data_IF_983481540179
#
_entry.id   IF_983481540179
#
_cell.length_a   1.000
_cell.length_b   1.000
_cell.length_c   1.000
_cell.angle_alpha   90.00
_cell.angle_beta   90.00
_cell.angle_gamma   90.00
#
_symmetry.space_group_name_H-M   'P 1'
#
loop_
_entity.id
_entity.type
_entity.pdbx_description
1 polymer ?
#
# COMPACT_ATOMS: atom_id res chain seq x y z
N UNK A 1 -6.95 32.96 6.95
CA UNK A 1 -6.58 31.88 6.68
C UNK A 1 -5.38 32.04 5.38
N UNK A 2 -3.72 31.45 5.14
CA UNK A 2 -3.43 31.34 4.46
C UNK A 2 -3.40 30.37 3.07
N UNK A 3 -3.51 30.16 1.74
CA UNK A 3 -3.97 29.11 0.79
C UNK A 3 -2.76 28.87 -0.26
N UNK A 4 -2.14 27.47 0.17
CA UNK A 4 -0.78 27.39 -0.92
C UNK A 4 -1.39 26.65 -2.06
N UNK A 5 -1.23 27.39 -3.37
CA UNK A 5 -1.71 26.82 -4.41
C UNK A 5 -0.49 25.53 -4.62
N UNK A 6 -0.81 24.07 -4.92
CA UNK A 6 0.40 23.50 -4.97
C UNK A 6 1.25 23.72 -6.40
N UNK A 7 0.20 24.44 -7.03
CA UNK A 7 0.50 24.79 -8.73
C UNK A 7 1.87 25.54 -8.84
N UNK A 8 1.33 26.84 -7.65
CA UNK A 8 2.32 27.92 -7.62
C UNK A 8 3.85 27.53 -7.35
N UNK A 9 3.91 26.25 -6.42
CA UNK A 9 5.19 25.85 -6.00
C UNK A 9 5.98 24.82 -7.41
N UNK A 10 4.66 24.73 -8.33
CA UNK A 10 5.31 23.68 -9.08
C UNK A 10 4.99 21.94 -9.15
N UNK A 11 4.12 22.10 -8.29
CA UNK A 11 3.28 20.59 -8.14
C UNK A 11 2.24 20.72 -9.16
N UNK A 12 2.27 19.95 -10.64
CA UNK A 12 1.24 20.29 -11.50
C UNK A 12 0.62 18.25 -11.72
N UNK A 13 -0.88 18.58 -12.10
CA UNK A 13 -1.34 17.50 -12.14
C UNK A 13 -0.89 16.55 -13.36
N UNK A 14 -1.11 15.49 -13.42
CA UNK A 14 -0.49 14.56 -14.57
C UNK A 14 1.32 14.10 -14.66
N UNK A 15 1.76 15.30 -13.74
CA UNK A 15 3.27 14.93 -14.12
C UNK A 15 3.76 13.88 -12.83
N UNK A 16 4.66 13.02 -13.76
CA UNK A 16 5.53 12.43 -12.42
C UNK A 16 6.68 12.65 -12.35
N UNK A 17 6.51 13.94 -11.18
CA UNK A 17 7.89 14.42 -11.14
C UNK A 17 8.56 14.34 -9.60
N UNK A 18 9.60 13.43 -9.75
CA UNK A 18 10.47 13.24 -8.49
C UNK A 18 10.55 14.35 -7.43
N UNK A 19 10.52 15.59 -8.10
CA UNK A 19 10.74 16.51 -7.38
C UNK A 19 9.22 17.34 -6.45
N UNK A 20 8.35 16.76 -6.65
CA UNK A 20 7.16 17.11 -6.29
C UNK A 20 7.11 17.15 -4.58
N UNK A 21 7.78 15.97 -3.69
CA UNK A 21 8.28 15.32 -2.77
C UNK A 21 8.62 16.86 -1.90
N UNK A 22 9.77 17.28 -2.67
CA UNK A 22 11.01 18.35 -2.15
C UNK A 22 9.87 19.77 -1.91
N UNK A 23 9.04 20.20 -2.95
CA UNK A 23 8.15 21.29 -2.79
C UNK A 23 7.25 20.85 -2.22
N UNK A 24 6.31 20.01 -1.55
CA UNK A 24 5.31 19.68 -0.91
C UNK A 24 5.88 19.86 0.45
N UNK A 25 7.18 19.51 0.70
CA UNK A 25 8.09 19.72 2.09
C UNK A 25 8.05 21.17 2.40
N UNK A 26 8.48 21.92 1.12
CA UNK A 26 8.20 23.13 1.61
C UNK A 26 7.30 24.04 1.89
N UNK A 27 6.42 23.57 1.28
CA UNK A 27 4.62 24.43 1.86
C UNK A 27 4.73 23.33 3.14
N UNK A 28 4.62 22.37 3.51
CA UNK A 28 4.76 22.08 4.96
C UNK A 28 5.63 22.51 5.59
N UNK A 29 6.69 23.08 5.63
CA UNK A 29 7.38 23.63 6.61
C UNK A 29 6.89 24.86 6.87
N UNK A 30 6.87 25.48 5.42
CA UNK A 30 6.25 26.95 5.68
C UNK A 30 3.93 26.83 6.88
N UNK A 31 3.73 25.84 6.61
CA UNK A 31 2.59 25.51 7.59
C UNK A 31 2.63 25.82 9.00
N UNK A 32 4.05 24.65 8.83
CA UNK A 32 4.03 24.49 10.34
C UNK A 32 4.75 25.89 10.86
N UNK A 33 5.31 27.09 10.64
CA UNK A 33 5.18 28.30 10.82
C UNK A 33 4.77 29.38 11.29
N UNK A 34 3.37 28.86 10.25
CA UNK A 34 2.23 29.50 9.99
C UNK A 34 1.08 29.57 11.41
N UNK A 35 1.18 30.75 12.34
CA UNK A 35 0.00 31.09 13.82
C UNK A 35 -1.13 31.08 12.89
N UNK A 36 -1.76 31.12 11.99
CA UNK A 36 -3.06 31.37 10.70
C UNK A 36 -3.52 29.98 10.61
N UNK A 37 -4.26 29.97 10.49
CA UNK A 37 -5.15 29.10 9.23
C UNK A 37 -4.91 29.06 8.25
N UNK A 38 -4.44 27.72 8.05
CA UNK A 38 -3.87 27.65 6.74
C UNK A 38 -4.87 26.01 5.08
N UNK A 39 -4.33 26.63 4.56
CA UNK A 39 -4.90 25.34 3.54
C UNK A 39 -4.21 24.77 2.13
N UNK A 40 -3.63 23.69 2.12
CA UNK A 40 -2.78 23.12 0.91
C UNK A 40 -4.06 23.05 -0.34
N UNK A 41 -3.84 23.42 -1.71
CA UNK A 41 -5.18 23.19 -2.35
C UNK A 41 -4.52 22.77 -3.56
N UNK A 42 -4.94 21.42 -3.73
CA UNK A 42 -5.07 20.85 -5.11
C UNK A 42 -6.07 20.75 -6.23
N UNK A 43 -5.82 21.18 -6.62
CA UNK A 43 -6.77 21.22 -8.06
C UNK A 43 -6.91 19.89 -8.29
N UNK A 44 -8.27 19.85 -9.24
CA UNK A 44 -8.92 18.23 -10.10
C UNK A 44 -7.59 17.44 -10.43
N UNK A 45 -7.24 16.21 -10.80
CA UNK A 45 -6.42 15.87 -11.28
C UNK A 45 -5.48 14.87 -10.52
N UNK A 46 -4.61 14.00 -10.98
CA UNK A 46 -3.76 13.00 -10.41
C UNK A 46 -2.30 13.65 -10.20
N UNK A 47 -2.37 13.43 -9.53
CA UNK A 47 -0.56 14.13 -8.18
C UNK A 47 0.16 13.14 -8.02
N UNK A 48 1.34 12.72 -8.09
CA UNK A 48 2.41 11.53 -7.87
C UNK A 48 3.34 12.13 -6.59
N UNK A 49 3.65 11.26 -5.64
CA UNK A 49 4.29 11.51 -4.75
C UNK A 49 5.37 9.82 -4.54
N UNK A 50 6.88 10.67 -4.48
CA UNK A 50 7.39 9.92 -4.67
C UNK A 50 8.42 9.66 -3.13
N UNK A 51 9.29 8.81 -2.67
CA UNK A 51 9.75 8.29 -2.33
C UNK A 51 10.67 9.14 -1.64
N UNK A 52 11.58 10.17 -2.90
CA UNK A 52 12.58 11.08 -2.95
C UNK A 52 12.11 12.31 -2.30
N UNK A 53 13.47 12.60 -1.25
CA UNK A 53 12.97 13.75 -0.13
C UNK A 53 11.72 13.31 0.61
N UNK A 54 11.15 12.84 0.59
CA UNK A 54 10.35 12.11 1.84
C UNK A 54 11.00 12.48 3.47
N UNK A 55 9.55 13.18 3.96
CA UNK A 55 10.41 13.17 5.30
C UNK A 55 10.65 11.39 5.91
N UNK A 56 11.55 11.73 7.01
CA UNK A 56 12.25 10.38 7.55
C UNK A 56 11.85 10.53 8.99
N UNK A 57 11.60 9.48 9.31
CA UNK A 57 10.90 9.13 11.18
C UNK A 57 11.08 7.66 11.46
N UNK A 58 11.91 7.40 12.60
CA UNK A 58 11.98 6.06 13.28
C UNK A 58 10.76 5.64 13.83
N UNK A 59 9.70 4.60 13.14
CA UNK A 59 8.44 4.52 13.91
C UNK A 59 8.48 3.01 13.84
N UNK A 60 7.96 2.77 15.12
CA UNK A 60 6.76 1.28 14.55
C UNK A 60 5.38 1.52 14.74
N UNK A 61 5.43 1.00 14.03
CA UNK A 61 3.52 1.57 13.24
C UNK A 61 2.46 0.51 14.17
N UNK A 62 3.21 -1.27 13.66
CA UNK A 62 1.90 -1.91 14.05
C UNK A 62 2.98 -3.17 14.84
N UNK A 63 1.83 -4.11 15.56
CA UNK A 63 2.53 -5.24 16.01
C UNK A 63 3.52 -6.43 15.11
N UNK A 64 3.36 -6.31 14.17
CA UNK A 64 4.34 -6.66 13.04
C UNK A 64 5.54 -6.02 12.41
N UNK A 65 5.88 -4.95 13.41
CA UNK A 65 6.70 -3.52 13.14
C UNK A 65 8.05 -4.08 13.70
N UNK A 66 9.15 -3.35 13.34
CA UNK A 66 10.37 -3.04 14.22
C UNK A 66 10.57 -1.44 14.41
N UNK A 67 10.87 -0.88 14.92
CA UNK A 67 11.81 0.12 14.95
C UNK A 67 12.30 0.53 13.64
N UNK A 68 12.04 1.30 13.05
CA UNK A 68 12.48 1.41 11.32
C UNK A 68 12.53 2.65 10.87
N UNK A 69 13.48 2.95 9.81
CA UNK A 69 13.09 4.41 9.17
C UNK A 69 11.77 4.25 8.33
N UNK A 70 10.85 5.23 8.41
CA UNK A 70 9.50 5.19 8.12
C UNK A 70 9.89 6.68 6.54
N UNK A 71 9.50 6.35 5.31
CA UNK A 71 9.21 7.79 4.56
C UNK A 71 8.32 8.28 4.40
N UNK A 72 7.72 9.45 4.73
CA UNK A 72 6.29 9.78 4.56
C UNK A 72 5.91 11.00 3.60
N UNK A 73 5.15 11.34 3.13
CA UNK A 73 5.12 11.97 2.25
C UNK A 73 4.61 13.32 3.13
N UNK A 74 3.16 13.09 3.53
CA UNK A 74 2.54 14.52 4.30
C UNK A 74 2.62 14.45 5.67
N UNK A 75 4.18 14.68 6.23
CA UNK A 75 4.28 14.70 7.91
C UNK A 75 3.93 15.82 8.31
N UNK A 76 2.06 16.12 9.09
CA UNK A 76 1.87 16.90 9.68
C UNK A 76 2.16 17.13 11.08
N UNK A 77 3.10 16.58 11.51
CA UNK A 77 3.64 16.94 12.79
C UNK A 77 4.11 18.47 13.58
N UNK A 78 3.30 18.72 14.62
CA UNK A 78 3.60 20.07 15.03
C UNK A 78 2.28 20.78 14.27
N UNK A 79 1.43 20.33 13.40
CA UNK A 79 0.50 21.38 12.45
C UNK A 79 -0.68 21.36 13.39
N UNK A 80 -1.17 22.92 13.19
CA UNK A 80 -2.13 23.02 13.55
C UNK A 80 -3.31 23.79 12.60
N UNK A 81 -4.57 24.05 12.55
CA UNK A 81 -5.79 24.61 11.62
C UNK A 81 -5.20 24.63 10.44
N UNK A 82 -5.38 23.28 9.59
CA UNK A 82 -4.82 23.09 8.57
C UNK A 82 -5.59 22.17 7.94
N UNK A 83 -6.38 22.90 6.88
CA UNK A 83 -6.83 22.02 5.59
C UNK A 83 -5.67 21.47 4.25
N UNK A 84 -5.84 20.10 3.83
CA UNK A 84 -5.42 19.66 3.13
C UNK A 84 -6.69 19.68 1.89
N UNK A 85 -6.63 19.81 0.85
CA UNK A 85 -7.52 20.20 -0.14
C UNK A 85 -7.57 19.57 -1.52
N UNK A 86 -8.66 18.64 -1.96
CA UNK A 86 -8.18 17.81 -2.99
C UNK A 86 -9.13 18.27 -4.51
N UNK A 87 -9.92 18.24 -4.40
CA UNK A 87 -11.17 19.01 -5.18
C UNK A 87 -11.34 17.93 -6.39
N UNK A 88 -11.82 16.98 -5.81
CA UNK A 88 -11.51 15.56 -6.47
C UNK A 88 -10.46 14.58 -7.00
N UNK A 89 -9.18 14.97 -6.56
CA UNK A 89 -7.80 15.11 -6.89
C UNK A 89 -7.55 13.55 -6.67
N UNK A 90 -6.99 12.95 -7.51
CA UNK A 90 -6.29 11.33 -7.19
C UNK A 90 -4.75 11.02 -6.59
N UNK A 91 -4.62 11.56 -5.45
CA UNK A 91 -3.23 11.60 -4.89
C UNK A 91 -2.33 9.93 -5.42
N UNK A 92 -1.29 9.35 -6.11
CA UNK A 92 -0.90 8.44 -6.23
C UNK A 92 0.72 8.29 -5.53
N UNK A 93 0.82 7.45 -4.50
CA UNK A 93 2.07 7.16 -3.55
C UNK A 93 2.95 6.18 -3.94
N UNK A 94 4.18 6.10 -4.71
CA UNK A 94 5.15 5.41 -5.08
C UNK A 94 5.69 4.11 -4.22
N UNK A 95 5.66 3.51 -4.35
CA UNK A 95 6.80 2.17 -3.03
C UNK A 95 5.84 2.47 -2.22
N UNK A 96 7.17 1.81 -1.52
CA UNK A 96 7.00 2.09 0.31
C UNK A 96 6.54 3.23 0.72
N UNK A 97 5.75 4.30 0.98
CA UNK A 97 5.09 6.05 1.54
C UNK A 97 4.21 5.81 2.43
N UNK A 98 4.50 5.93 3.47
CA UNK A 98 3.66 6.38 4.41
C UNK A 98 2.79 8.17 3.98
N UNK A 99 1.46 7.31 3.33
CA UNK A 99 0.88 8.96 2.89
C UNK A 99 0.96 10.15 4.12
N UNK A 100 -0.06 9.85 4.80
CA UNK A 100 -0.34 10.78 5.96
C UNK A 100 0.52 10.35 7.70
N UNK A 101 0.63 11.52 8.05
CA UNK A 101 1.29 10.95 9.23
C UNK A 101 0.76 12.23 10.24
N UNK A 102 -0.16 12.17 11.42
CA UNK A 102 0.09 13.38 12.27
C UNK A 102 0.42 12.86 13.41
N UNK A 103 1.18 13.69 13.77
CA UNK A 103 1.69 14.20 15.48
C UNK A 103 2.18 15.02 16.26
N UNK A 104 0.86 15.32 17.53
CA UNK A 104 0.99 16.61 18.23
C UNK A 104 0.42 17.58 17.35
N UNK A 105 -0.50 16.92 16.47
CA UNK A 105 -1.68 18.00 15.78
C UNK A 105 -2.96 18.32 16.06
N UNK A 106 -3.43 19.18 15.64
CA UNK A 106 -4.43 19.77 16.14
C UNK A 106 -5.41 20.68 15.02
N UNK A 107 -7.00 19.99 14.86
CA UNK A 107 -7.80 20.89 14.08
C UNK A 107 -6.94 21.05 12.81
N UNK A 108 -6.82 19.36 12.16
CA UNK A 108 -6.63 19.01 10.59
C UNK A 108 -7.90 18.42 10.07
N UNK A 109 -7.81 19.21 8.51
CA UNK A 109 -9.16 18.56 7.80
C UNK A 109 -8.30 18.19 6.52
N UNK A 110 -8.18 16.96 6.02
CA UNK A 110 -8.32 15.99 4.98
C UNK A 110 -9.76 15.93 3.85
N UNK A 111 -9.68 16.71 3.30
CA UNK A 111 -10.82 16.68 2.12
C UNK A 111 -11.22 16.80 0.39
N UNK A 112 -11.59 16.03 -0.08
CA UNK A 112 -11.87 15.49 -1.43
C UNK A 112 -11.13 15.20 -2.47
N UNK A 113 -10.04 13.73 -2.00
CA UNK A 113 -9.00 13.51 -2.69
C UNK A 113 -9.34 11.66 -2.32
N UNK A 114 -8.61 11.25 -3.44
CA UNK A 114 -8.16 10.26 -3.15
C UNK A 114 -7.01 9.72 -2.89
N UNK A 115 -6.59 8.33 -2.08
CA UNK A 115 -5.40 7.96 -1.92
C UNK A 115 -5.30 6.59 -2.54
N UNK A 116 -4.43 6.60 -3.12
CA UNK A 116 -4.05 4.84 -4.04
C UNK A 116 -2.45 5.05 -4.16
N UNK A 117 -2.05 4.01 -3.95
CA UNK A 117 -0.73 3.18 -4.71
C UNK A 117 -0.52 2.83 -6.13
N UNK A 118 0.23 3.50 -7.09
CA UNK A 118 1.03 2.89 -8.31
C UNK A 118 0.98 1.24 -8.06
N UNK A 119 1.80 0.73 -7.43
CA UNK A 119 2.27 -0.89 -6.96
C UNK A 119 0.98 -0.84 -5.60
N UNK A 120 0.16 -1.67 -5.48
CA UNK A 120 -0.20 -2.37 -3.80
C UNK A 120 0.65 -2.79 -3.19
N UNK A 121 0.62 -3.15 -2.22
CA UNK A 121 1.43 -4.25 -1.06
C UNK A 121 1.11 -5.27 -1.11
N UNK A 122 -0.31 -5.83 -2.38
CA UNK A 122 -0.27 -7.21 -2.94
C UNK A 122 -0.28 -7.46 -4.44
N UNK A 123 -0.30 -8.71 -4.63
CA UNK A 123 -1.69 -9.21 -5.71
C UNK A 123 -1.96 -9.90 -5.66
N UNK A 124 -3.00 -10.27 -6.88
CA UNK A 124 -3.80 -11.19 -6.44
C UNK A 124 -4.21 -12.08 -8.41
N UNK A 125 -4.54 -13.19 -7.80
CA UNK A 125 -4.62 -14.28 -8.53
C UNK A 125 -6.26 -14.94 -8.75
N UNK A 126 -6.52 -15.15 -9.62
CA UNK A 126 -7.76 -16.36 -9.53
C UNK A 126 -7.94 -17.80 -9.62
N UNK A 127 -8.45 -18.59 -8.75
CA UNK A 127 -8.10 -19.84 -8.55
C UNK A 127 -8.67 -20.34 -10.04
N UNK A 128 -7.92 -20.83 -10.62
CA UNK A 128 -8.28 -22.00 -11.55
C UNK A 128 -9.30 -23.42 -11.44
N UNK A 129 -7.72 -23.86 -11.01
CA UNK A 129 -8.21 -25.09 -9.71
C UNK A 129 -7.61 -25.49 -8.59
N UNK A 130 -8.03 -26.43 -8.01
CA UNK A 130 -7.61 -27.29 -7.01
C UNK A 130 -7.68 -28.66 -7.08
N UNK A 131 -6.68 -29.22 -6.88
CA UNK A 131 -6.28 -30.51 -6.86
C UNK A 131 -5.32 -31.46 -5.69
N UNK A 132 -6.31 -31.33 -4.77
CA UNK A 132 -5.46 -32.00 -3.41
C UNK A 132 -4.21 -31.02 -3.02
N UNK A 133 -3.03 -31.33 -3.26
CA UNK A 133 -1.75 -30.54 -2.67
C UNK A 133 -1.47 -29.47 -3.76
N UNK A 134 -2.23 -29.04 -4.84
CA UNK A 134 -1.72 -28.14 -6.08
C UNK A 134 -3.05 -27.65 -6.08
N UNK A 135 -2.59 -26.13 -6.41
CA UNK A 135 -3.63 -25.02 -6.58
C UNK A 135 -3.06 -24.20 -7.76
N UNK A 136 -3.85 -24.25 -8.88
CA UNK A 136 -3.37 -22.98 -9.91
C UNK A 136 -4.33 -21.95 -10.13
N UNK A 137 -3.26 -20.40 -10.09
CA UNK A 137 -3.92 -19.39 -10.25
C UNK A 137 -3.73 -18.73 -11.01
N UNK A 138 -4.58 -18.31 -11.84
CA UNK A 138 -4.20 -16.88 -13.18
C UNK A 138 -4.04 -15.37 -12.22
N UNK A 139 -2.87 -15.00 -12.60
CA UNK A 139 -2.32 -13.60 -12.16
C UNK A 139 -2.21 -12.96 -13.33
N UNK A 140 -2.74 -11.48 -12.93
CA UNK A 140 -2.57 -10.73 -14.35
C UNK A 140 -1.38 -9.96 -14.42
N UNK A 141 -0.27 -10.50 -14.83
CA UNK A 141 1.06 -10.13 -15.42
C UNK A 141 1.69 -8.15 -15.25
N UNK A 142 0.38 -8.07 -16.40
CA UNK A 142 0.79 -6.37 -16.69
C UNK A 142 0.19 -5.74 -15.10
N UNK A 143 -0.74 -6.45 -14.55
CA UNK A 143 -0.89 -5.63 -12.99
C UNK A 143 -0.68 -6.09 -11.98
N UNK A 144 0.49 -7.06 -11.91
CA UNK A 144 1.17 -7.77 -10.75
C UNK A 144 1.96 -8.32 -11.63
N UNK A 145 3.44 -7.64 -11.74
CA UNK A 145 4.49 -8.09 -12.28
C UNK A 145 5.20 -9.32 -11.00
N UNK A 146 5.34 -10.25 -11.38
CA UNK A 146 6.17 -11.54 -10.88
C UNK A 146 7.00 -11.94 -11.87
N UNK A 147 8.28 -13.07 -10.96
CA UNK A 147 8.81 -14.05 -11.85
C UNK A 147 9.05 -15.18 -10.89
N UNK A 148 8.95 -16.80 -11.14
CA UNK A 148 9.00 -17.69 -10.61
C UNK A 148 10.80 -18.16 -11.34
N UNK A 149 11.37 -18.25 -9.65
CA UNK A 149 13.14 -18.91 -9.89
C UNK A 149 13.06 -19.80 -8.52
N UNK A 150 13.90 -20.73 -8.53
CA UNK A 150 14.19 -21.80 -7.73
C UNK A 150 12.51 -22.70 -6.85
N UNK A 151 11.89 -22.30 -6.99
CA UNK A 151 10.06 -22.89 -6.98
C UNK A 151 9.65 -21.94 -6.20
N UNK A 152 9.68 -20.56 -6.24
CA UNK A 152 9.48 -19.48 -5.40
C UNK A 152 8.74 -18.66 -6.57
N UNK A 153 7.82 -17.60 -5.92
CA UNK A 153 7.43 -16.40 -6.66
C UNK A 153 7.72 -15.23 -6.05
N UNK A 154 8.18 -14.39 -7.08
CA UNK A 154 8.99 -13.26 -6.53
C UNK A 154 8.07 -12.05 -7.67
N UNK A 155 7.40 -10.96 -6.53
CA UNK A 155 6.43 -9.80 -7.20
C UNK A 155 7.46 -8.88 -7.20
N UNK A 156 7.30 -7.84 -8.35
CA UNK A 156 8.43 -7.13 -8.22
C UNK A 156 7.28 -5.49 -8.52
N UNK A 157 7.82 -4.96 -8.74
CA UNK A 157 7.50 -3.32 -8.50
C UNK A 157 8.22 -2.12 -8.46
N UNK A 158 8.02 -0.83 -8.38
CA UNK A 158 8.80 0.21 -8.23
C UNK A 158 9.84 -0.17 -7.03
N UNK A 159 11.50 -0.68 -6.90
CA UNK A 159 12.17 -1.04 -5.58
C UNK A 159 11.97 -1.78 -4.79
N UNK A 160 10.91 -2.49 -5.42
CA UNK A 160 11.00 -4.40 -4.55
C UNK A 160 11.18 -5.33 -5.53
N UNK A 161 11.25 -6.64 -4.51
CA UNK A 161 11.62 -7.57 -5.19
C UNK A 161 11.37 -8.47 -4.41
N UNK A 162 9.94 -9.29 -3.85
CA UNK A 162 9.73 -10.33 -2.48
C UNK A 162 8.99 -11.52 -2.76
N UNK A 163 9.25 -12.08 -2.15
CA UNK A 163 8.21 -13.33 -2.07
C UNK A 163 7.06 -12.92 -1.22
N UNK A 164 5.97 -13.69 -1.07
CA UNK A 164 4.56 -13.92 -0.30
C UNK A 164 4.91 -15.00 0.62
N UNK A 165 4.80 -13.56 2.13
CA UNK A 165 4.77 -14.44 3.68
C UNK A 165 3.37 -15.09 3.67
N UNK A 166 2.41 -14.26 3.06
CA UNK A 166 0.77 -14.92 3.55
C UNK A 166 0.36 -14.02 1.93
N UNK A 167 -1.18 -15.22 2.40
CA UNK A 167 -2.35 -15.13 1.32
C UNK A 167 -3.53 -15.03 2.63
N UNK A 168 -4.66 -14.58 1.26
CA UNK A 168 -5.67 -15.05 1.96
C UNK A 168 -6.45 -14.74 0.74
N UNK A 169 -7.88 -15.95 0.79
CA UNK A 169 -8.94 -16.10 -0.05
C UNK A 169 -9.77 -15.10 0.14
N UNK A 170 -10.50 -14.41 -0.68
CA UNK A 170 -11.31 -13.39 -1.03
C UNK A 170 -12.47 -14.27 -1.93
N UNK A 171 -13.61 -14.25 -1.63
CA UNK A 171 -15.34 -14.39 -2.06
C UNK A 171 -15.46 -12.99 -3.40
N UNK A 172 -15.57 -13.27 -4.05
CA UNK A 172 -15.84 -12.06 -5.42
C UNK A 172 -16.79 -11.44 -5.46
N UNK A 173 -17.91 -12.83 -5.30
CA UNK A 173 -19.24 -12.10 -5.50
C UNK A 173 -20.15 -11.08 -4.01
N UNK A 174 -19.41 -11.71 -2.93
CA UNK A 174 -19.38 -11.03 -1.84
C UNK A 174 -18.40 -9.65 -0.84
N UNK A 175 -17.23 -9.77 -1.62
CA UNK A 175 -16.03 -9.04 -1.92
C UNK A 175 -16.21 -8.91 0.23
N UNK A 176 -15.35 -10.42 0.36
CA UNK A 176 -15.22 -10.47 1.85
C UNK A 176 -14.56 -11.79 1.85
N UNK A 177 -13.68 -12.17 2.92
CA UNK A 177 -12.83 -13.08 2.78
C UNK A 177 -13.96 -13.93 3.09
N UNK A 178 -13.19 -14.98 2.47
CA UNK A 178 -13.65 -16.47 2.42
C UNK A 178 -14.21 -17.17 3.87
N UNK A 179 -15.15 -17.89 4.18
CA UNK A 179 -15.44 -18.63 5.48
C UNK A 179 -14.27 -20.06 5.24
N UNK A 180 -13.75 -20.32 4.36
CA UNK A 180 -12.89 -21.55 3.85
C UNK A 180 -11.74 -21.04 5.04
N UNK A 181 -10.19 -21.45 4.58
CA UNK A 181 -9.19 -22.02 4.67
C UNK A 181 -8.89 -20.77 5.61
N UNK A 182 -8.12 -19.66 6.36
CA UNK A 182 -8.06 -18.67 7.03
C UNK A 182 -6.36 -18.00 6.21
N UNK A 183 -6.12 -16.46 6.70
CA UNK A 183 -4.82 -16.55 6.11
C UNK A 183 -3.92 -17.21 6.38
N UNK A 184 -2.90 -17.93 5.31
CA UNK A 184 -1.66 -18.39 5.61
C UNK A 184 -0.66 -17.43 5.96
N UNK A 185 0.15 -17.64 6.43
CA UNK A 185 1.78 -17.79 6.50
C UNK A 185 2.90 -18.70 5.58
N UNK A 186 3.42 -18.18 5.39
CA UNK A 186 4.14 -18.91 4.38
C UNK A 186 5.48 -18.63 5.04
N UNK A 187 6.18 -19.28 6.39
CA UNK A 187 7.08 -18.73 6.87
C UNK A 187 8.54 -19.04 5.84
N UNK A 188 8.74 -17.99 6.19
CA UNK A 188 10.30 -17.33 4.84
C UNK A 188 11.58 -17.72 5.13
N UNK A 189 11.52 -18.53 6.45
CA UNK A 189 12.92 -19.21 6.88
C UNK A 189 13.47 -20.16 5.31
N UNK A 190 14.56 -19.89 5.53
CA UNK A 190 15.49 -20.69 4.53
C UNK A 190 14.92 -22.34 4.25
N UNK A 191 14.83 -22.81 5.42
CA UNK A 191 14.22 -23.94 5.16
C UNK A 191 12.76 -24.54 5.22
N UNK A 192 11.98 -23.84 5.20
CA UNK A 192 10.49 -24.13 5.43
C UNK A 192 9.97 -23.67 3.81
N UNK A 193 9.81 -24.73 3.28
CA UNK A 193 9.41 -24.50 2.12
C UNK A 193 7.75 -25.16 1.75
N UNK A 194 6.64 -24.41 2.25
CA UNK A 194 5.59 -24.63 2.18
C UNK A 194 4.98 -24.90 0.78
N UNK A 195 5.46 -24.40 -0.32
CA UNK A 195 4.81 -24.37 -1.67
C UNK A 195 6.04 -24.53 -2.99
N UNK A 196 5.94 -25.55 -3.96
CA UNK A 196 7.23 -25.52 -5.23
C UNK A 196 6.44 -24.52 -6.22
N UNK A 197 6.08 -23.33 -6.55
CA UNK A 197 5.87 -22.46 -7.49
C UNK A 197 6.41 -22.84 -8.90
N UNK A 198 5.42 -22.83 -9.98
CA UNK A 198 6.01 -23.13 -11.06
C UNK A 198 5.13 -22.39 -12.18
N UNK A 199 5.51 -21.87 -13.21
CA UNK A 199 4.64 -20.99 -14.40
C UNK A 199 4.80 -21.99 -15.86
N UNK A 200 3.14 -22.34 -15.37
CA UNK A 200 3.16 -23.33 -16.49
C UNK A 200 2.55 -22.13 -18.24
N UNK A 201 2.02 -21.38 -17.68
CA UNK A 201 2.32 -20.28 -18.96
C UNK A 201 2.43 -19.06 -18.56
N UNK A 202 2.21 -17.51 -19.55
CA UNK A 202 1.74 -16.59 -18.97
C UNK A 202 0.84 -16.33 -18.11
N UNK A 203 1.10 -15.83 -17.18
CA UNK A 203 -0.04 -15.50 -15.91
C UNK A 203 -0.62 -16.55 -15.50
N UNK A 204 -0.27 -18.07 -15.55
CA UNK A 204 -0.39 -19.10 -14.77
C UNK A 204 0.37 -19.69 -14.48
N UNK A 205 -0.21 -19.34 -12.85
CA UNK A 205 0.65 -21.13 -12.25
C UNK A 205 0.41 -21.86 -11.09
N UNK A 206 1.55 -22.34 -11.35
CA UNK A 206 0.83 -23.60 -10.03
C UNK A 206 1.72 -23.40 -8.65
N UNK A 207 1.15 -23.81 -8.10
CA UNK A 207 1.61 -23.90 -6.32
C UNK A 207 1.19 -25.38 -6.20
N UNK A 208 2.07 -25.84 -5.32
CA UNK A 208 2.13 -27.67 -4.93
C UNK A 208 3.26 -27.35 -3.32
N UNK A 209 1.82 -27.43 -2.07
CA UNK A 209 2.48 -28.42 -1.12
C UNK A 209 3.31 -29.66 -0.79
N UNK A 210 4.36 -29.04 -0.47
CA UNK A 210 5.82 -29.98 -0.36
C UNK A 210 5.62 -31.03 1.40
N UNK A 211 4.47 -30.92 1.70
CA UNK A 211 4.33 -31.91 2.79
C UNK A 211 4.78 -31.81 4.00
N UNK A 212 5.66 -30.21 4.04
CA UNK A 212 6.69 -29.96 5.17
C UNK A 212 5.80 -29.25 6.55
N UNK A 213 4.95 -28.33 5.78
CA UNK A 213 3.92 -27.62 6.51
C UNK A 213 2.58 -28.22 6.92
N UNK A 214 2.09 -28.24 8.23
CA UNK A 214 0.59 -27.99 8.66
C UNK A 214 -0.22 -28.63 8.17
N UNK A 215 -0.20 -27.80 6.41
CA UNK A 215 -1.32 -27.81 5.28
C UNK A 215 -0.69 -28.91 4.60
N UNK A 216 -2.13 -29.63 4.01
CA UNK A 216 -1.42 -30.94 3.35
C UNK A 216 -2.47 -31.07 2.30
N UNK A 217 -3.20 -30.46 1.72
CA UNK A 217 -4.02 -29.55 0.83
C UNK A 217 -4.50 -28.78 0.53
N UNK A 218 -5.26 -28.12 -0.60
CA UNK A 218 -5.99 -27.07 -0.45
C UNK A 218 -7.54 -27.51 -1.04
N UNK A 219 -7.92 -28.50 -0.81
CA UNK A 219 -8.99 -28.74 -0.67
C UNK A 219 -9.99 -27.63 0.56
N UNK A 220 -11.29 -27.21 0.28
CA UNK A 220 -11.68 -26.27 0.81
C UNK A 220 -11.24 -24.50 0.40
N UNK A 221 -10.05 -24.61 -0.91
CA UNK A 221 -10.13 -23.01 -1.48
C UNK A 221 -11.35 -23.36 -2.59
N UNK A 222 -11.68 -22.43 -3.15
CA UNK A 222 -13.26 -22.47 -4.69
C UNK A 222 -12.61 -21.60 -5.43
N UNK A 223 -12.60 -22.64 -6.82
CA UNK A 223 -12.03 -21.81 -8.22
C UNK A 223 -12.95 -21.13 -8.22
N UNK A 224 -12.79 -19.91 -8.99
CA UNK A 224 -13.31 -18.68 -8.94
C UNK A 224 -12.83 -17.45 -8.14
N UNK A 225 -12.57 -17.87 -6.67
CA UNK A 225 -12.36 -17.16 -5.99
C UNK A 225 -11.38 -16.41 -5.96
N UNK A 226 -10.73 -15.75 -5.70
CA UNK A 226 -9.48 -14.68 -5.55
C UNK A 226 -8.46 -14.74 -4.57
N UNK A 227 -7.74 -15.27 -4.56
CA UNK A 227 -6.38 -15.11 -3.46
C UNK A 227 -5.25 -13.83 -3.69
N UNK A 228 -5.49 -13.20 -2.36
CA UNK A 228 -4.65 -11.85 -2.02
C UNK A 228 -3.31 -12.08 -1.84
N UNK A 229 -2.28 -12.38 -2.85
CA UNK A 229 -0.88 -12.46 -2.24
C UNK A 229 -0.18 -11.34 -1.35
N UNK A 230 -0.13 -11.52 -0.40
CA UNK A 230 0.45 -10.40 0.30
C UNK A 230 1.95 -10.60 0.78
N UNK A 231 2.59 -9.50 -0.10
CA UNK A 231 4.21 -9.68 -0.04
C UNK A 231 5.10 -8.45 0.79
N UNK A 232 4.52 -7.32 1.09
CA UNK A 232 4.68 -6.34 1.97
C UNK A 232 4.18 -6.96 3.41
N UNK A 233 5.19 -6.62 4.21
CA UNK A 233 4.86 -6.50 5.80
C UNK A 233 4.16 -5.31 5.70
N UNK A 234 3.09 -5.19 6.66
CA UNK A 234 2.48 -4.34 7.28
C UNK A 234 2.80 -3.22 7.83
N UNK A 235 3.49 -2.16 7.09
CA UNK A 235 4.84 -1.21 7.62
C UNK A 235 4.21 0.39 7.01
N UNK A 236 3.10 0.14 5.87
CA UNK A 236 2.67 1.48 6.08
C UNK A 236 1.79 1.82 5.44
N UNK A 237 0.75 1.60 6.50
CA UNK A 237 -0.49 2.11 6.57
C UNK A 237 -0.43 3.39 5.16
N UNK A 238 -1.87 3.75 5.27
CA UNK A 238 -2.65 5.26 3.83
C UNK A 238 -2.01 6.12 5.19
N UNK A 239 -2.69 5.79 6.71
CA UNK A 239 -2.45 6.95 7.60
C UNK A 239 -2.47 6.86 9.15
N UNK A 240 -1.20 7.46 9.59
CA UNK A 240 -1.13 7.29 10.93
C UNK A 240 -1.07 8.06 11.87
N UNK A 241 -2.24 8.00 12.76
CA UNK A 241 -2.47 9.42 13.58
C UNK A 241 -1.93 8.78 14.79
N UNK A 242 -1.22 9.93 15.63
CA UNK A 242 -1.14 9.78 17.31
C UNK A 242 -1.14 11.01 17.55
N UNK A 243 -0.94 10.37 19.31
CA UNK A 243 -1.46 12.18 20.14
C UNK A 243 -1.59 13.41 19.51
N UNK A 244 -2.73 13.09 18.64
CA UNK A 244 -3.11 14.41 17.79
C UNK A 244 -4.68 14.52 18.12
N UNK A 245 -5.60 15.36 17.89
CA UNK A 245 -7.12 16.02 18.36
C UNK A 245 -7.25 16.74 17.06
N UNK A 246 -8.72 16.34 16.96
CA UNK A 246 -9.84 17.05 16.42
C UNK A 246 -9.36 16.71 14.35
N UNK A 247 -8.71 15.45 14.07
CA UNK A 247 -8.69 15.28 12.74
C UNK A 247 -9.56 14.57 11.83
N UNK A 248 -10.11 15.34 10.95
CA UNK A 248 -11.85 15.05 10.36
C UNK A 248 -10.78 14.52 8.86
N UNK A 249 -11.40 13.50 8.16
CA UNK A 249 -11.96 13.02 7.17
C UNK A 249 -13.22 13.23 6.78
N UNK A 250 -12.47 14.05 5.21
CA UNK A 250 -14.17 14.37 4.34
C UNK A 250 -14.16 14.27 3.44
N UNK A 251 -14.76 13.23 2.67
CA UNK A 251 -14.50 13.03 1.44
C UNK A 251 -13.61 12.25 0.58
N UNK A 252 -12.65 11.56 1.70
CA UNK A 252 -11.47 10.83 1.29
C UNK A 252 -11.86 9.53 0.82
N UNK A 253 -11.01 8.54 -0.07
CA UNK A 253 -11.56 8.02 -0.39
C UNK A 253 -10.13 6.89 0.35
N UNK A 254 -9.65 5.88 0.38
CA UNK A 254 -8.21 5.00 0.57
C UNK A 254 -8.82 3.84 -0.14
N UNK A 255 -7.96 3.19 -1.23
CA UNK A 255 -7.88 2.21 -2.34
C UNK A 255 -6.21 2.13 -1.72
N UNK A 256 -6.48 0.07 -1.63
CA UNK A 256 -5.28 -0.21 -1.21
C UNK A 256 -4.78 -0.70 -0.70
#
# INVERSE_FOLDING_TARGET
MKTFHVRDYGILSGEKDQMNMLRLRGILEECRKNEEPAEILFEEGTYHFYPDYAFERTLCISNHDEDTIKRIAFDLTDCAHLTVRGKNSDFIFHTELLAFYFEHSEDIILEGFSINYERPAYSEGSIVSVNGPSMQLRIDKERFPYYVAHQRIFFTGENFCEEIPFWMEVDPEKGEPSEGPYEMGFDIRPDSNYGNWKELEEGLVEVTLDGAGDMKSFDGYTPGHIIVLRHHPRNYPATYVTSSKDVTFRDVKIYH
#
